data_IF_095152147854
#
_entry.id   IF_095152147854
#
_cell.length_a   1.000
_cell.length_b   1.000
_cell.length_c   1.000
_cell.angle_alpha   90.00
_cell.angle_beta   90.00
_cell.angle_gamma   90.00
#
_symmetry.space_group_name_H-M   'P 1'
#
loop_
_entity.id
_entity.type
_entity.pdbx_description
1 polymer ?
#
# COMPACT_ATOMS: atom_id res chain seq x y z
N UNK A 1 19.91 -17.92 22.84
CA UNK A 1 18.26 -17.16 22.64
C UNK A 1 17.97 -16.10 22.58
N UNK A 2 19.27 -15.25 23.11
CA UNK A 2 18.62 -13.66 22.13
C UNK A 2 18.85 -13.14 21.04
N UNK A 3 19.68 -13.42 20.32
CA UNK A 3 19.74 -13.46 19.03
C UNK A 3 18.71 -13.56 17.88
N UNK A 4 18.47 -15.16 18.27
CA UNK A 4 16.92 -14.97 17.45
C UNK A 4 15.90 -13.83 17.80
N UNK A 5 15.30 -13.58 19.28
CA UNK A 5 14.52 -12.96 19.29
C UNK A 5 14.63 -11.12 18.60
N UNK A 6 16.15 -10.82 18.74
CA UNK A 6 16.68 -9.62 18.47
C UNK A 6 16.20 -9.21 16.57
N UNK A 7 16.53 -10.27 16.45
CA UNK A 7 16.37 -10.35 14.45
C UNK A 7 15.06 -10.45 14.56
N UNK A 8 14.43 -10.93 14.91
CA UNK A 8 13.05 -11.45 14.70
C UNK A 8 12.29 -9.85 15.52
N UNK A 9 12.32 -9.64 16.39
CA UNK A 9 11.62 -8.29 16.96
C UNK A 9 11.97 -7.18 15.90
N UNK A 10 13.48 -6.96 14.63
CA UNK A 10 13.42 -6.18 14.21
C UNK A 10 13.10 -6.11 13.07
N UNK A 11 12.54 -7.50 12.67
CA UNK A 11 11.83 -7.66 11.02
C UNK A 11 10.66 -8.06 11.82
N UNK A 12 10.04 -7.95 12.48
CA UNK A 12 8.56 -7.53 13.23
C UNK A 12 8.20 -6.19 12.35
N UNK A 13 8.72 -5.04 13.44
CA UNK A 13 9.20 -3.56 13.21
C UNK A 13 8.98 -3.30 11.83
N UNK A 14 10.01 -3.58 11.24
CA UNK A 14 10.23 -3.09 9.99
C UNK A 14 9.14 -3.81 9.08
N UNK A 15 8.68 -4.94 9.21
CA UNK A 15 7.93 -4.98 8.49
C UNK A 15 6.86 -4.76 8.53
N UNK A 16 6.34 -4.49 10.08
CA UNK A 16 5.28 -3.88 10.29
C UNK A 16 4.79 -2.26 9.77
N UNK A 17 6.37 -1.63 9.64
CA UNK A 17 6.45 -0.02 8.99
C UNK A 17 6.20 -0.03 7.81
N UNK A 18 6.74 -1.04 6.76
CA UNK A 18 6.77 -1.49 5.16
C UNK A 18 5.46 -1.78 5.39
N UNK A 19 4.64 -2.72 5.85
CA UNK A 19 3.20 -3.03 5.57
C UNK A 19 2.52 -1.75 5.74
N UNK A 20 2.65 -0.96 6.47
CA UNK A 20 1.87 0.27 6.65
C UNK A 20 2.40 1.34 5.86
N UNK A 21 3.83 1.74 5.19
CA UNK A 21 4.21 2.17 4.20
C UNK A 21 3.00 1.84 2.85
N UNK A 22 3.54 0.89 2.61
CA UNK A 22 2.79 0.25 1.42
C UNK A 22 1.30 0.85 1.49
N UNK A 23 0.28 0.39 2.62
CA UNK A 23 -1.08 1.29 2.49
C UNK A 23 -1.55 2.50 2.54
N UNK A 24 -0.69 3.32 3.53
CA UNK A 24 -0.10 4.21 3.16
C UNK A 24 -0.18 5.22 1.23
N UNK A 25 1.16 4.55 1.12
CA UNK A 25 1.44 4.47 -0.63
C UNK A 25 -0.06 4.46 -1.60
N UNK A 26 -0.82 4.15 -1.27
CA UNK A 26 -1.73 3.29 -1.75
C UNK A 26 -3.42 4.27 -1.63
N UNK A 27 -3.33 4.95 -0.27
CA UNK A 27 -3.95 6.00 -0.19
C UNK A 27 -3.97 7.29 -0.86
N UNK A 28 -2.16 7.64 -0.68
CA UNK A 28 -1.72 9.04 -1.45
C UNK A 28 -1.77 8.69 -2.75
N UNK A 29 -1.59 7.29 -3.53
CA UNK A 29 -1.54 7.34 -5.27
C UNK A 29 -3.53 7.40 -5.40
N UNK A 30 -4.12 6.97 -4.22
CA UNK A 30 -5.31 7.29 -4.94
C UNK A 30 -6.24 8.84 -4.76
N UNK A 31 -5.63 9.64 -3.51
CA UNK A 31 -5.48 10.69 -3.65
C UNK A 31 -4.95 11.92 -4.50
N UNK A 32 -4.08 11.30 -5.15
CA UNK A 32 -3.74 11.59 -6.53
C UNK A 32 -4.14 11.77 -8.21
N UNK A 33 -4.99 10.56 -7.52
CA UNK A 33 -5.89 10.24 -8.70
C UNK A 33 -7.38 10.90 -8.63
N UNK A 34 -7.79 11.24 -7.40
CA UNK A 34 -9.29 12.22 -7.58
C UNK A 34 -9.97 11.35 -7.35
N UNK A 35 -9.79 10.24 -6.48
CA UNK A 35 -11.06 9.36 -6.48
C UNK A 35 -11.78 8.97 -4.47
N UNK A 36 -12.68 10.03 -4.80
CA UNK A 36 -13.16 10.97 -3.67
C UNK A 36 -14.23 9.88 -2.78
N UNK A 37 -14.41 8.85 -3.91
CA UNK A 37 -16.12 7.81 -2.73
C UNK A 37 -15.29 6.73 -2.33
N UNK A 38 -15.49 6.02 -1.67
CA UNK A 38 -14.38 4.85 -1.13
C UNK A 38 -15.70 3.56 -0.93
N UNK A 39 -15.08 2.60 -1.79
CA UNK A 39 -16.21 1.68 -1.21
C UNK A 39 -15.29 0.87 -0.92
N UNK A 40 -15.15 -0.34 0.15
CA UNK A 40 -14.35 -0.76 1.07
C UNK A 40 -13.95 -2.19 0.41
N UNK A 41 -14.38 -2.86 -0.43
CA UNK A 41 -14.39 -3.84 -1.05
C UNK A 41 -13.45 -4.08 -2.26
N UNK A 42 -13.09 -3.04 -3.16
CA UNK A 42 -12.34 -2.94 -4.48
C UNK A 42 -11.22 -2.45 -5.10
N UNK A 43 -11.06 -1.13 -3.84
CA UNK A 43 -9.74 -0.13 -4.04
C UNK A 43 -8.46 0.13 -4.54
N UNK A 44 -7.82 -1.67 -4.28
CA UNK A 44 -6.86 -1.49 -4.83
C UNK A 44 -6.89 -2.22 -6.12
N UNK A 45 -7.67 -3.22 -6.76
CA UNK A 45 -8.06 -3.30 -7.80
C UNK A 45 -8.77 -2.07 -8.49
N UNK A 46 -9.51 -1.07 -8.36
CA UNK A 46 -9.56 0.03 -8.99
C UNK A 46 -8.80 1.06 -9.22
N UNK A 47 -7.76 1.36 -8.02
CA UNK A 47 -6.64 1.68 -8.09
C UNK A 47 -5.55 1.81 -9.85
N UNK A 48 -4.71 0.10 -9.45
CA UNK A 48 -4.73 -0.53 -10.50
C UNK A 48 -5.18 -0.56 -11.89
N UNK A 49 -6.48 -0.33 -11.95
CA UNK A 49 -7.25 -0.60 -12.99
C UNK A 49 -7.09 1.36 -13.55
N UNK A 50 -7.34 1.92 -12.98
CA UNK A 50 -6.97 3.59 -13.06
C UNK A 50 -5.75 4.26 -13.58
N UNK A 51 -4.77 3.33 -12.83
CA UNK A 51 -3.65 3.43 -13.89
C UNK A 51 -3.35 2.85 -14.93
N UNK A 52 -3.73 1.50 -15.24
CA UNK A 52 -3.68 0.81 -16.49
C UNK A 52 -4.37 1.40 -17.45
N UNK A 53 -5.77 2.23 -17.56
CA UNK A 53 -6.20 2.98 -18.39
C UNK A 53 -5.72 4.24 -18.45
N UNK A 54 -5.17 5.07 -17.60
CA UNK A 54 -4.51 5.85 -17.91
C UNK A 54 -3.08 5.72 -18.89
N UNK A 55 -2.35 4.86 -18.34
CA UNK A 55 -0.66 4.15 -19.03
C UNK A 55 -1.18 3.80 -20.69
N UNK A 56 -2.46 3.40 -20.60
CA UNK A 56 -3.01 2.97 -22.46
C UNK A 56 -3.43 4.70 -23.20
N UNK A 57 -3.62 5.49 -22.62
CA UNK A 57 -3.94 6.31 -23.46
C UNK A 57 -2.56 7.55 -23.14
N UNK A 58 -1.92 7.61 -23.57
CA UNK A 58 -0.41 8.08 -23.25
C UNK A 58 0.29 8.04 -24.27
#
# INVERSE_FOLDING_TARGET
LGFLVDFLSHAAVVGFMAGAAVTIALQQLKGLLGINHFTTKTDVVSVMRSVWGSAHHG
#
